data_IF_926972368164
#
_entry.id   IF_926972368164
#
_cell.length_a   1.000
_cell.length_b   1.000
_cell.length_c   1.000
_cell.angle_alpha   90.00
_cell.angle_beta   90.00
_cell.angle_gamma   90.00
#
_symmetry.space_group_name_H-M   'P 1'
#
loop_
_entity.id
_entity.type
_entity.pdbx_description
1 polymer ?
#
# COMPACT_ATOMS: atom_id res chain seq x y z
N UNK A 1 -17.04 -19.79 -30.20
CA UNK A 1 -16.28 -18.50 -30.33
C UNK A 1 -14.78 -18.97 -30.31
N UNK A 2 -14.84 -17.84 -31.82
CA UNK A 2 -13.15 -17.74 -32.45
C UNK A 2 -11.94 -17.26 -31.28
N UNK A 3 -10.48 -17.12 -30.57
CA UNK A 3 -10.31 -16.55 -29.65
C UNK A 3 -9.41 -15.11 -31.37
N UNK A 4 -9.30 -14.05 -30.60
CA UNK A 4 -8.94 -13.13 -31.24
C UNK A 4 -7.45 -13.31 -31.35
N UNK A 5 -6.37 -12.86 -32.38
CA UNK A 5 -5.43 -12.79 -32.55
C UNK A 5 -4.45 -11.46 -31.35
N UNK A 6 -3.59 -11.86 -30.58
CA UNK A 6 -2.99 -11.24 -29.95
C UNK A 6 -1.94 -10.52 -30.22
N UNK A 7 -2.01 -9.06 -30.40
CA UNK A 7 -0.84 -7.92 -30.92
C UNK A 7 0.20 -7.56 -29.90
N UNK A 8 0.95 -8.62 -29.97
CA UNK A 8 2.27 -8.75 -28.88
C UNK A 8 2.93 -7.21 -29.17
N UNK A 9 3.27 -6.43 -30.22
CA UNK A 9 3.72 -5.82 -30.75
C UNK A 9 3.26 -4.33 -30.15
N UNK A 10 1.96 -4.06 -30.65
CA UNK A 10 0.99 -3.15 -29.93
C UNK A 10 1.21 -2.83 -28.33
N UNK A 11 1.46 -4.44 -27.70
CA UNK A 11 1.32 -4.47 -26.32
C UNK A 11 2.47 -4.08 -25.57
N UNK A 12 3.74 -4.28 -26.40
CA UNK A 12 4.98 -3.92 -26.06
C UNK A 12 5.02 -2.49 -26.04
N UNK A 13 4.79 -1.95 -26.66
CA UNK A 13 4.72 -0.26 -26.91
C UNK A 13 3.78 0.66 -26.40
N UNK A 14 2.88 0.02 -25.47
CA UNK A 14 2.04 0.76 -24.67
C UNK A 14 2.88 1.48 -23.30
N UNK A 15 2.06 2.91 -23.08
CA UNK A 15 2.28 3.09 -22.09
C UNK A 15 1.33 2.60 -20.68
N UNK A 16 1.81 1.63 -19.56
CA UNK A 16 1.24 1.18 -18.38
C UNK A 16 1.06 2.43 -17.37
N UNK A 17 0.32 3.40 -17.39
CA UNK A 17 -0.05 3.79 -15.92
C UNK A 17 -0.91 3.45 -14.33
N UNK A 18 -0.45 3.86 -13.61
CA UNK A 18 -0.99 3.61 -11.88
C UNK A 18 -2.13 3.84 -12.03
N UNK A 19 -3.13 3.07 -11.57
CA UNK A 19 -4.40 3.23 -11.35
C UNK A 19 -4.23 3.93 -9.85
N UNK A 20 -5.07 5.09 -9.50
CA UNK A 20 -5.08 5.71 -8.42
C UNK A 20 -6.75 5.53 -7.96
N UNK A 21 -7.15 5.68 -6.73
CA UNK A 21 -7.93 6.39 -6.07
C UNK A 21 -8.43 7.06 -4.83
N UNK A 22 -8.97 7.83 -3.98
CA UNK A 22 -9.08 8.30 -3.11
C UNK A 22 -9.65 8.01 -2.55
N UNK A 23 -9.33 7.60 -1.23
CA UNK A 23 -9.57 7.40 0.19
C UNK A 23 -9.88 8.39 1.15
N UNK A 24 -11.32 8.80 1.56
CA UNK A 24 -11.38 9.86 2.74
C UNK A 24 -11.43 9.16 4.01
N UNK A 25 -10.82 10.16 4.36
CA UNK A 25 -10.30 9.46 5.93
C UNK A 25 -10.47 10.86 6.89
N UNK A 26 -12.43 10.92 7.19
CA UNK A 26 -12.78 12.12 7.99
C UNK A 26 -12.07 11.78 9.28
N UNK A 27 -12.02 10.80 10.13
CA UNK A 27 -11.53 10.22 11.28
C UNK A 27 -10.21 10.81 11.49
N UNK A 28 -9.56 11.47 10.24
CA UNK A 28 -8.21 11.92 10.97
C UNK A 28 -7.93 13.29 10.21
N UNK A 29 -9.26 13.89 10.12
CA UNK A 29 -9.00 15.21 9.74
C UNK A 29 -8.33 16.73 10.70
N UNK A 30 -8.34 16.48 11.87
CA UNK A 30 -7.43 17.51 12.79
C UNK A 30 -6.01 17.06 12.36
N UNK A 31 -5.20 16.10 11.47
CA UNK A 31 -4.30 16.10 11.37
C UNK A 31 -3.95 16.32 9.77
N UNK A 32 -5.23 16.93 9.28
CA UNK A 32 -4.82 17.29 7.59
C UNK A 32 -4.56 19.08 7.75
N UNK A 33 -3.81 19.64 7.84
CA UNK A 33 -3.94 21.08 7.39
C UNK A 33 -4.16 21.90 6.57
N UNK A 34 -4.28 21.18 5.52
CA UNK A 34 -4.61 21.94 4.08
C UNK A 34 -5.34 20.61 2.97
N UNK A 35 -6.36 21.19 2.75
CA UNK A 35 -7.62 20.10 1.65
C UNK A 35 -8.30 19.43 2.81
N UNK A 36 -8.81 18.26 1.30
CA UNK A 36 -9.72 17.39 2.32
C UNK A 36 -8.85 16.41 2.73
N UNK A 37 -9.43 15.73 3.78
CA UNK A 37 -8.86 14.63 5.08
C UNK A 37 -8.97 13.19 3.89
N UNK A 38 -7.99 13.18 2.35
CA UNK A 38 -7.81 12.13 1.75
C UNK A 38 -6.59 11.49 1.52
N UNK A 39 -6.46 9.76 2.00
CA UNK A 39 -5.42 9.53 0.82
C UNK A 39 -5.11 9.08 -0.36
N UNK A 40 -4.46 9.23 -1.32
CA UNK A 40 -4.20 8.87 -2.48
C UNK A 40 -3.78 7.82 -2.46
N UNK A 41 -3.86 6.48 -2.80
CA UNK A 41 -3.53 5.14 -3.14
C UNK A 41 -3.56 4.66 -4.54
N UNK A 42 -2.36 4.03 -5.01
CA UNK A 42 -2.40 2.89 -5.92
C UNK A 42 -2.53 1.42 -5.99
N UNK A 43 -2.85 0.81 -7.30
CA UNK A 43 -2.53 -0.80 -7.18
C UNK A 43 -0.77 -0.51 -7.18
N UNK A 44 -0.13 -2.02 -6.54
CA UNK A 44 0.99 -2.57 -6.72
C UNK A 44 1.51 -2.94 -7.93
N UNK A 45 2.38 -3.35 -8.36
CA UNK A 45 3.04 -4.36 -9.43
C UNK A 45 2.91 -5.39 -8.12
N UNK A 46 3.01 -6.69 -9.68
CA UNK A 46 3.37 -8.00 -9.04
C UNK A 46 4.64 -7.81 -8.06
N UNK A 47 5.54 -7.58 -8.68
CA UNK A 47 6.92 -7.53 -8.28
C UNK A 47 6.87 -6.78 -6.46
N UNK A 48 6.47 -5.77 -6.87
CA UNK A 48 6.27 -4.73 -5.41
C UNK A 48 5.42 -5.77 -3.85
N UNK A 49 4.01 -6.55 -4.86
CA UNK A 49 3.34 -7.35 -3.80
C UNK A 49 4.40 -8.39 -3.74
N UNK A 50 5.36 -8.96 -4.12
CA UNK A 50 5.48 -10.13 -3.87
C UNK A 50 7.20 -9.70 -2.92
N UNK A 51 7.57 -8.50 -2.86
CA UNK A 51 8.10 -7.93 -1.73
C UNK A 51 7.83 -7.89 -0.46
N UNK A 52 6.49 -7.40 -0.74
CA UNK A 52 6.14 -7.29 0.78
C UNK A 52 5.35 -8.60 1.29
N UNK A 53 5.35 -9.56 0.50
CA UNK A 53 5.02 -10.99 0.72
C UNK A 53 6.57 -11.73 1.60
N UNK A 54 7.75 -11.32 1.17
CA UNK A 54 8.79 -11.85 1.54
C UNK A 54 9.24 -11.76 2.65
N UNK A 55 8.77 -10.01 3.03
CA UNK A 55 8.79 -9.89 4.61
C UNK A 55 8.09 -10.73 5.73
N UNK A 56 7.23 -11.49 5.33
CA UNK A 56 6.64 -12.19 6.17
C UNK A 56 7.89 -13.48 6.33
N UNK A 57 8.56 -14.05 5.33
CA UNK A 57 9.32 -14.85 5.77
C UNK A 57 10.65 -14.26 6.23
N UNK A 58 11.23 -13.13 6.08
CA UNK A 58 12.30 -12.44 6.78
C UNK A 58 11.70 -12.28 8.09
N UNK A 59 10.58 -12.08 8.37
CA UNK A 59 10.08 -12.19 9.69
C UNK A 59 10.00 -13.31 10.47
N UNK A 60 9.86 -14.21 10.02
CA UNK A 60 10.19 -15.53 10.95
C UNK A 60 11.02 -15.62 11.04
N UNK A 61 12.60 -15.26 9.68
CA UNK A 61 14.01 -15.81 10.20
C UNK A 61 14.41 -15.07 11.03
N UNK A 62 14.36 -13.77 11.06
CA UNK A 62 14.24 -12.79 12.46
C UNK A 62 13.95 -12.97 13.49
N UNK A 63 12.27 -13.76 13.62
CA UNK A 63 11.88 -14.47 14.81
C UNK A 63 12.58 -15.41 15.04
N UNK A 64 13.29 -16.31 14.23
CA UNK A 64 14.16 -17.80 14.64
C UNK A 64 15.57 -17.17 14.75
N UNK A 65 15.94 -16.45 14.49
CA UNK A 65 17.45 -15.65 15.30
C UNK A 65 17.08 -14.67 16.66
N UNK A 66 16.58 -14.25 17.12
CA UNK A 66 15.85 -14.15 17.95
C UNK A 66 15.36 -14.57 19.09
N UNK A 67 15.10 -15.78 18.93
CA UNK A 67 14.63 -17.19 19.88
C UNK A 67 16.10 -17.91 19.83
N UNK A 68 16.65 -17.95 19.22
CA UNK A 68 17.90 -19.00 19.01
C UNK A 68 18.96 -17.64 19.60
N UNK A 69 18.99 -16.43 19.98
CA UNK A 69 19.88 -15.86 21.03
C UNK A 69 19.29 -15.93 22.34
N UNK A 70 18.14 -15.75 22.47
CA UNK A 70 17.29 -15.83 23.48
C UNK A 70 17.63 -17.34 24.51
N UNK A 71 17.81 -18.48 23.81
CA UNK A 71 17.95 -19.82 23.87
C UNK A 71 19.36 -20.07 24.67
N UNK A 72 20.36 -19.19 24.23
CA UNK A 72 21.66 -18.92 24.50
C UNK A 72 22.15 -17.81 25.43
N UNK A 73 21.20 -17.00 25.71
CA UNK A 73 21.43 -15.56 26.92
C UNK A 73 20.45 -16.01 27.92
N UNK A 74 20.87 -16.62 29.37
CA UNK A 74 20.12 -17.03 30.23
C UNK A 74 19.65 -15.75 31.19
N UNK A 75 19.61 -14.58 30.73
CA UNK A 75 19.85 -13.21 31.61
C UNK A 75 18.60 -12.45 31.05
N UNK A 76 17.83 -11.48 31.27
CA UNK A 76 16.92 -10.45 30.60
C UNK A 76 16.58 -10.32 28.87
N UNK A 77 16.47 -11.29 28.99
CA UNK A 77 15.74 -11.85 27.58
C UNK A 77 14.30 -11.11 26.96
N UNK A 78 13.78 -10.57 28.05
CA UNK A 78 12.51 -9.93 27.09
C UNK A 78 12.34 -8.21 27.35
N UNK A 79 13.63 -7.79 27.73
CA UNK A 79 13.56 -6.47 27.51
C UNK A 79 14.24 -5.64 25.91
N UNK A 80 15.31 -6.74 25.77
CA UNK A 80 16.29 -6.35 24.23
C UNK A 80 15.49 -6.50 23.33
N UNK A 81 14.43 -7.86 23.13
CA UNK A 81 13.71 -7.93 22.52
C UNK A 81 12.68 -7.28 21.85
N UNK A 82 12.25 -6.45 23.27
CA UNK A 82 10.96 -5.09 22.85
C UNK A 82 11.83 -4.01 22.37
N UNK A 83 13.19 -3.47 22.71
CA UNK A 83 14.23 -2.74 21.87
C UNK A 83 13.84 -2.60 20.71
N UNK A 84 14.50 -3.86 20.27
CA UNK A 84 14.75 -4.52 18.92
C UNK A 84 13.16 -4.04 18.01
N UNK A 85 12.11 -4.44 18.79
CA UNK A 85 11.07 -4.24 17.75
C UNK A 85 10.78 -2.79 17.93
N UNK A 86 11.00 -2.05 19.00
CA UNK A 86 10.32 -0.50 18.55
C UNK A 86 11.69 0.20 17.88
N UNK A 87 13.10 -0.50 17.83
CA UNK A 87 13.86 0.15 17.03
C UNK A 87 13.01 -0.37 15.05
N UNK A 88 12.79 -1.30 14.78
CA UNK A 88 12.12 -1.47 13.47
C UNK A 88 11.18 -0.66 13.16
N UNK A 89 10.24 -0.16 13.78
CA UNK A 89 9.45 0.83 13.92
C UNK A 89 8.22 0.36 13.55
N UNK A 90 8.34 -1.58 14.17
CA UNK A 90 6.57 -1.94 13.99
C UNK A 90 5.81 -1.46 15.39
N UNK A 91 6.12 -0.44 16.32
CA UNK A 91 5.18 -0.69 17.37
C UNK A 91 4.83 -2.08 17.97
N UNK A 92 3.48 -2.15 18.82
CA UNK A 92 3.28 -3.17 19.08
C UNK A 92 2.67 -4.71 18.21
N UNK A 93 3.60 -4.00 16.97
CA UNK A 93 2.68 -4.88 15.70
C UNK A 93 3.94 -6.26 16.23
N UNK A 94 3.15 -7.49 16.51
CA UNK A 94 3.92 -8.66 16.56
C UNK A 94 3.47 -9.91 15.29
N UNK A 95 2.51 -9.58 15.11
CA UNK A 95 1.78 -10.42 13.52
C UNK A 95 2.62 -10.43 12.30
N UNK A 96 3.69 -11.43 11.55
CA UNK A 96 3.84 -10.92 10.75
C UNK A 96 2.64 -10.50 9.21
N UNK A 97 1.53 -11.12 9.49
CA UNK A 97 0.77 -10.75 8.50
C UNK A 97 0.17 -9.21 8.84
N UNK A 98 0.30 -8.33 9.66
CA UNK A 98 -0.03 -6.74 9.86
C UNK A 98 1.27 -6.24 9.58
N UNK A 99 2.68 -7.18 9.44
CA UNK A 99 3.57 -6.07 8.84
C UNK A 99 3.56 -6.17 7.46
N UNK A 100 3.13 -7.44 6.71
CA UNK A 100 2.90 -7.46 5.36
C UNK A 100 1.99 -6.39 5.16
N UNK A 101 0.77 -6.06 5.48
CA UNK A 101 -0.43 -5.26 5.24
C UNK A 101 0.37 -4.15 5.37
N UNK A 102 1.20 -3.71 6.17
CA UNK A 102 1.52 -2.26 6.25
C UNK A 102 2.91 -1.87 5.49
N UNK A 103 3.49 -2.86 4.99
CA UNK A 103 3.91 -2.77 3.93
C UNK A 103 3.85 -2.19 2.85
N UNK A 104 2.41 -2.93 2.39
CA UNK A 104 1.19 -2.75 1.19
C UNK A 104 0.82 -1.55 1.07
N UNK A 105 0.16 -1.27 2.64
CA UNK A 105 -0.68 0.16 2.12
C UNK A 105 0.43 1.15 2.58
N UNK A 106 1.86 1.04 2.48
CA UNK A 106 2.56 2.19 2.42
C UNK A 106 3.56 1.99 0.84
N UNK A 107 3.33 0.69 0.31
CA UNK A 107 4.20 1.10 -0.87
C UNK A 107 2.66 1.51 -2.17
N UNK A 108 1.59 0.94 -1.85
CA UNK A 108 0.42 1.56 -2.37
C UNK A 108 -0.02 2.92 -2.19
N UNK A 109 0.73 3.82 -1.02
CA UNK A 109 0.04 4.82 -1.09
C UNK A 109 1.30 6.24 -1.45
N UNK A 110 0.37 6.83 -2.15
CA UNK A 110 0.40 7.85 -3.18
C UNK A 110 0.79 8.94 -1.98
N UNK A 111 -0.36 9.87 -1.87
CA UNK A 111 0.17 11.16 -1.01
C UNK A 111 -1.34 10.92 0.25
N UNK A 112 -0.82 11.48 0.95
CA UNK A 112 0.75 12.44 1.48
C UNK A 112 1.27 10.93 2.17
N UNK A 113 2.90 10.92 2.06
CA UNK A 113 3.74 9.92 2.43
C UNK A 113 3.83 9.59 3.91
N UNK A 114 3.35 8.67 4.37
CA UNK A 114 3.57 8.69 5.69
C UNK A 114 4.77 7.11 5.93
N UNK A 115 5.33 8.04 7.21
CA UNK A 115 6.55 6.46 7.66
C UNK A 115 5.75 5.00 8.08
N UNK A 116 7.01 3.71 8.34
CA UNK A 116 5.81 2.33 8.73
C UNK A 116 5.44 2.48 10.03
N UNK A 117 5.71 3.54 11.08
CA UNK A 117 5.56 3.91 12.55
C UNK A 117 4.34 4.47 12.17
N UNK A 118 3.81 5.76 11.47
CA UNK A 118 2.21 6.28 11.10
C UNK A 118 1.19 5.46 10.78
N UNK A 119 1.62 4.50 9.64
CA UNK A 119 1.09 3.26 9.29
C UNK A 119 0.54 2.11 10.35
N UNK A 120 1.63 1.78 10.93
CA UNK A 120 1.44 1.30 12.50
C UNK A 120 0.56 1.45 12.91
N UNK A 121 0.68 2.98 13.72
CA UNK A 121 -0.13 3.69 14.51
C UNK A 121 -2.23 4.11 13.89
N UNK A 122 -1.92 4.29 12.89
CA UNK A 122 -3.17 3.95 11.82
C UNK A 122 -3.87 2.77 12.29
N UNK A 123 -3.23 1.17 11.63
CA UNK A 123 -3.41 0.25 12.17
C UNK A 123 -3.76 -0.73 13.03
N UNK A 124 -3.11 0.06 14.58
CA UNK A 124 -3.67 -0.05 15.71
C UNK A 124 -5.03 0.53 16.23
N UNK A 125 -4.68 2.06 15.46
CA UNK A 125 -5.99 3.08 16.45
C UNK A 125 -7.16 3.46 15.72
N UNK A 126 -7.31 2.93 14.39
CA UNK A 126 -8.13 3.38 13.53
C UNK A 126 -8.33 2.26 12.96
N UNK A 127 -8.42 0.62 12.94
CA UNK A 127 -8.30 -0.39 12.14
C UNK A 127 -8.88 -0.55 10.90
N UNK A 128 -10.63 0.33 11.07
CA UNK A 128 -11.27 0.29 9.98
C UNK A 128 -10.34 1.15 9.00
N UNK A 129 -10.06 2.52 8.97
CA UNK A 129 -9.41 3.18 7.87
C UNK A 129 -8.07 2.32 7.39
N UNK A 130 -7.46 1.81 8.35
CA UNK A 130 -6.31 0.95 8.03
C UNK A 130 -6.75 -0.07 6.90
N UNK A 131 -8.07 -1.09 7.01
CA UNK A 131 -8.89 -1.94 6.54
C UNK A 131 -9.11 -1.41 5.19
N UNK A 132 -9.99 0.04 5.22
CA UNK A 132 -10.17 0.44 4.18
C UNK A 132 -9.18 1.05 2.88
N UNK A 133 -7.85 1.64 3.35
CA UNK A 133 -6.54 1.77 2.63
C UNK A 133 -5.90 0.32 1.82
N UNK A 134 -6.41 -0.89 2.68
CA UNK A 134 -5.49 -1.74 2.33
C UNK A 134 -6.06 -2.30 1.00
N UNK A 135 -7.58 -2.24 1.65
CA UNK A 135 -9.06 -2.99 0.63
C UNK A 135 -8.46 -1.87 -0.97
N UNK A 136 -8.42 -0.94 -1.16
CA UNK A 136 -7.72 -0.06 -2.07
C UNK A 136 -7.25 -0.02 -2.89
N UNK A 137 -6.45 -0.45 -2.10
CA UNK A 137 -4.44 -0.81 -2.53
C UNK A 137 -4.89 -2.50 -3.07
N UNK A 138 -5.44 -3.04 -2.56
CA UNK A 138 -5.81 -4.75 -3.14
C UNK A 138 -6.89 -4.43 -4.44
N UNK A 139 -7.89 -4.24 -4.62
CA UNK A 139 -8.73 -3.90 -5.47
C UNK A 139 -7.71 -3.05 -7.07
N UNK A 140 -7.09 -2.40 -6.64
CA UNK A 140 -6.11 -1.56 -7.53
C UNK A 140 -5.50 -2.57 -7.84
N UNK A 141 -4.55 -3.00 -6.90
CA UNK A 141 -3.30 -4.35 -7.30
C UNK A 141 -4.44 -5.45 -8.32
N UNK A 142 -5.40 -5.79 -8.01
CA UNK A 142 -6.30 -6.76 -8.53
C UNK A 142 -6.32 -6.18 -10.09
N UNK A 143 -6.59 -4.86 -10.34
CA UNK A 143 -7.14 -4.48 -11.73
C UNK A 143 -5.85 -4.38 -12.68
N UNK A 144 -4.54 -4.38 -12.20
CA UNK A 144 -3.51 -3.99 -13.06
C UNK A 144 -3.16 -2.38 -13.39
N UNK A 145 -2.32 -2.34 -14.04
CA UNK A 145 -2.08 -0.68 -14.71
C UNK A 145 -3.43 -0.67 -15.80
N UNK A 146 -3.83 0.35 -16.09
CA UNK A 146 -4.18 0.89 -17.11
C UNK A 146 -3.38 1.64 -18.14
N UNK A 147 -3.52 1.36 -19.58
CA UNK A 147 -3.06 1.96 -20.84
C UNK A 147 -3.49 3.68 -20.76
N UNK A 148 -2.32 4.31 -20.56
CA UNK A 148 -2.94 5.57 -20.98
C UNK A 148 -3.20 6.02 -22.04
N UNK A 149 -4.93 6.53 -21.65
CA UNK A 149 -5.35 6.86 -22.87
C UNK A 149 -5.36 8.59 -23.50
N UNK A 150 -4.49 8.37 -24.76
CA UNK A 150 -4.43 9.74 -24.74
C UNK A 150 -5.98 10.35 -25.12
N UNK A 151 -5.87 11.71 -24.39
CA UNK A 151 -7.02 12.23 -24.16
C UNK A 151 -7.59 12.41 -25.43
N UNK A 152 -8.59 12.47 -25.84
CA UNK A 152 -9.29 12.09 -27.32
C UNK A 152 -9.36 13.95 -27.55
N UNK A 153 -9.45 14.89 -28.57
CA UNK A 153 -9.14 15.74 -29.02
C UNK A 153 -11.07 16.28 -28.24
N UNK A 154 -11.04 16.86 -27.19
CA UNK A 154 -12.58 17.96 -27.17
C UNK A 154 -12.74 18.52 -27.85
N UNK A 155 -13.93 17.34 -28.90
CA UNK A 155 -14.56 18.42 -29.70
C UNK A 155 -15.44 19.21 -29.31
N UNK A 156 -15.41 20.34 -30.29
CA UNK A 156 -16.27 21.75 -29.90
C UNK A 156 -17.40 21.43 -28.99
N UNK A 157 -17.86 22.39 -28.90
CA UNK A 157 -18.59 23.14 -28.15
C UNK A 157 -19.26 23.86 -29.22
N UNK A 158 -20.36 23.38 -29.75
CA UNK A 158 -21.72 24.37 -30.71
C UNK A 158 -22.49 25.60 -29.19
N UNK A 159 -21.87 26.30 -29.44
CA UNK A 159 -22.74 27.39 -28.79
C UNK A 159 -23.93 27.38 -28.94
N UNK A 160 -25.24 27.35 -27.69
CA UNK A 160 -26.44 27.45 -27.57
C UNK A 160 -26.95 28.94 -27.94
N UNK A 161 -27.75 28.63 -29.08
CA UNK A 161 -28.55 30.21 -29.03
C UNK A 161 -29.52 30.29 -28.45
N UNK A 162 -29.64 31.03 -27.63
CA UNK A 162 -31.31 31.37 -26.66
C UNK A 162 -32.17 31.91 -27.29
N UNK A 163 -33.19 31.21 -27.52
CA UNK A 163 -34.53 32.02 -27.87
C UNK A 163 -35.59 32.23 -26.55
#
# INVERSE_FOLDING_TARGET
MAAGKFDASGFEREKFVERTRDVPVPQLAEWFKDGEPVFVVRGLTFDERIRCEAMASEARIQAAEALAELAFDQSDSKDKVKEIKEGLGWGGVTQPATRVSIEKVMAGLVTPKLSRGQVARIAERLPATFGELLEAVHKLTNQGQSVEKKSAPSGRTKASVQA
#
